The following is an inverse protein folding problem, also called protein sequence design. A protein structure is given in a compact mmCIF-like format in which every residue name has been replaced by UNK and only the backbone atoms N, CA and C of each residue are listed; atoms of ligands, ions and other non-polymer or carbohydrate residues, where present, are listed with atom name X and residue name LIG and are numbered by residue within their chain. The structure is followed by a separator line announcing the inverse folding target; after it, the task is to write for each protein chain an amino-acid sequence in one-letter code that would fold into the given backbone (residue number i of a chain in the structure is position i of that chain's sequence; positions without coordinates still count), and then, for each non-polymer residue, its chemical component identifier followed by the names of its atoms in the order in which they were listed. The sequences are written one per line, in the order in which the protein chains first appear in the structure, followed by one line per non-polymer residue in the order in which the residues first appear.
data_IF_127891933441
#
_entry.id   IF_127891933441
#
_cell.length_a   1.000
_cell.length_b   1.000
_cell.length_c   1.000
_cell.angle_alpha   90.00
_cell.angle_beta   90.00
_cell.angle_gamma   90.00
#
_symmetry.space_group_name_H-M   'P 1'
#
loop_
_entity.id
_entity.type
_entity.pdbx_description
1 polymer ?
#
# COMPACT_ATOMS: atom_id res chain seq x y z
N UNK A 1 9.67 -10.64 13.09
CA UNK A 1 9.02 -9.37 12.72
C UNK A 1 7.18 -9.64 13.54
N UNK A 2 6.29 -8.87 13.61
CA UNK A 2 5.11 -9.64 14.82
C UNK A 2 4.42 -8.59 13.76
N UNK A 3 3.08 -9.79 12.89
CA UNK A 3 2.27 -9.06 12.58
C UNK A 3 1.30 -8.05 12.87
N UNK A 4 0.65 -6.97 12.48
CA UNK A 4 0.60 -6.09 13.27
C UNK A 4 -1.23 -6.48 13.71
N UNK A 5 -2.21 -6.01 14.55
CA UNK A 5 -2.63 -6.19 14.72
C UNK A 5 -4.12 -5.14 15.12
N UNK A 6 -5.68 -5.41 14.78
CA UNK A 6 -6.33 -4.21 14.88
C UNK A 6 -5.98 -3.37 16.13
N UNK A 7 -6.06 -2.38 16.18
CA UNK A 7 -5.68 -0.74 17.33
C UNK A 7 -4.16 -0.75 17.28
N UNK A 8 -3.36 -1.47 16.34
CA UNK A 8 -2.20 -0.77 16.08
C UNK A 8 -2.01 0.31 15.59
N UNK A 9 -0.97 1.34 15.54
CA UNK A 9 -0.76 2.27 14.81
C UNK A 9 -0.04 2.12 13.57
N UNK A 10 -0.81 2.75 12.55
CA UNK A 10 0.46 2.49 11.22
C UNK A 10 1.34 2.24 11.07
N UNK A 11 2.46 1.98 10.49
CA UNK A 11 3.84 1.55 10.48
C UNK A 11 4.17 2.62 9.65
N UNK A 12 4.63 4.29 9.86
CA UNK A 12 5.22 5.28 8.64
C UNK A 12 5.85 4.23 8.07
N UNK A 13 5.38 4.64 6.45
CA UNK A 13 5.78 4.50 4.95
C UNK A 13 6.60 5.80 4.03
N UNK A 14 7.02 5.48 3.15
CA UNK A 14 7.36 6.32 1.97
C UNK A 14 7.69 5.02 1.12
N UNK A 15 6.68 5.35 -0.18
CA UNK A 15 6.89 4.67 -1.13
C UNK A 15 6.85 4.90 -2.76
N UNK A 16 7.56 4.52 -3.61
CA UNK A 16 7.58 5.33 -4.65
C UNK A 16 6.25 4.79 -5.37
N UNK A 17 5.14 5.44 -6.28
CA UNK A 17 4.38 4.83 -6.95
C UNK A 17 4.56 4.54 -8.14
N UNK A 18 3.63 4.14 -9.84
CA UNK A 18 4.05 3.37 -10.76
C UNK A 18 4.79 4.67 -11.78
N UNK A 19 4.26 5.94 -11.37
CA UNK A 19 5.31 6.59 -11.85
C UNK A 19 6.56 7.24 -11.52
N UNK A 20 6.73 7.05 -10.10
CA UNK A 20 7.99 7.10 -9.30
C UNK A 20 7.96 8.08 -8.33
N UNK A 21 6.75 8.76 -8.24
CA UNK A 21 6.79 9.82 -7.44
C UNK A 21 6.63 9.26 -5.74
N UNK A 22 7.09 10.01 -5.04
CA UNK A 22 7.01 9.37 -3.55
C UNK A 22 5.80 9.51 -2.95
N UNK A 23 4.96 8.77 -2.29
CA UNK A 23 3.46 8.52 -1.58
C UNK A 23 4.21 8.30 -0.18
N UNK A 24 3.81 9.13 0.79
CA UNK A 24 3.70 8.99 2.21
C UNK A 24 2.90 8.90 2.90
N UNK A 25 2.68 7.55 4.20
CA UNK A 25 1.48 7.53 4.56
C UNK A 25 0.63 8.55 5.05
N UNK A 26 1.62 9.56 5.78
CA UNK A 26 1.62 10.77 6.47
C UNK A 26 1.02 12.07 5.56
N UNK A 27 0.95 11.64 4.22
CA UNK A 27 0.30 12.90 3.36
C UNK A 27 -1.87 12.95 3.31
N UNK A 28 -2.14 11.71 4.16
CA UNK A 28 -3.38 11.27 4.32
C UNK A 28 -4.02 11.14 5.75
N UNK A 29 -3.60 12.30 6.22
CA UNK A 29 -3.75 12.57 7.83
C UNK A 29 -4.97 12.94 7.53
N UNK A 30 -6.19 12.44 8.89
CA UNK A 30 -6.80 12.66 8.51
C UNK A 30 -8.56 11.82 7.73
N UNK A 31 -7.74 10.93 7.05
CA UNK A 31 -8.90 10.45 5.66
C UNK A 31 -8.58 9.24 6.27
N UNK A 32 -9.52 8.30 5.97
CA UNK A 32 -9.54 6.91 5.67
C UNK A 32 -9.11 5.96 4.63
N UNK A 33 -8.14 5.54 5.04
CA UNK A 33 -6.92 4.59 4.10
C UNK A 33 -6.88 3.14 4.12
N UNK A 34 -6.82 2.17 2.82
CA UNK A 34 -6.94 0.94 2.79
C UNK A 34 -5.61 0.72 2.03
N UNK A 35 -4.44 -0.08 2.79
CA UNK A 35 -3.18 -0.12 2.23
C UNK A 35 -3.85 -1.99 2.12
N UNK A 36 -3.16 -2.32 0.66
CA UNK A 36 -3.18 -3.39 0.55
C UNK A 36 -2.34 -4.22 0.12
N UNK A 37 -1.12 -5.07 -0.14
CA UNK A 37 -0.20 -5.71 -0.05
C UNK A 37 -0.75 -7.40 -0.76
N UNK A 38 0.34 -7.04 -2.15
CA UNK A 38 0.18 -8.09 -3.31
C UNK A 38 1.41 -8.80 -3.87
N UNK A 39 1.71 -10.08 -3.74
CA UNK A 39 3.07 -10.48 -4.10
C UNK A 39 3.44 -10.05 -5.37
N UNK A 40 3.07 -9.84 -6.60
CA UNK A 40 3.20 -9.82 -7.87
C UNK A 40 2.47 -8.72 -8.76
N UNK A 41 2.59 -7.75 -9.25
CA UNK A 41 2.13 -7.11 -10.64
C UNK A 41 1.96 -7.89 -11.49
N UNK A 42 0.90 -7.94 -12.54
CA UNK A 42 1.05 -8.23 -14.29
C UNK A 42 1.82 -9.71 -13.70
N UNK A 43 0.51 -10.85 -13.02
CA UNK A 43 0.57 -11.92 -13.06
C UNK A 43 -0.07 -12.55 -14.26
N UNK A 44 0.33 -13.85 -14.87
CA UNK A 44 -1.19 -14.33 -16.22
C UNK A 44 -2.32 -13.98 -15.66
N UNK A 45 -2.72 -13.69 -14.35
CA UNK A 45 -4.28 -13.80 -13.92
C UNK A 45 -4.36 -12.44 -14.13
N UNK A 46 -3.84 -11.20 -14.40
CA UNK A 46 -4.05 -10.12 -14.54
C UNK A 46 -4.01 -9.39 -15.63
N UNK A 47 -4.04 -10.40 -16.52
CA UNK A 47 -4.05 -10.07 -18.32
C UNK A 47 -5.21 -9.88 -19.12
N UNK A 48 -6.02 -10.74 -17.91
CA UNK A 48 -7.61 -10.59 -18.94
C UNK A 48 -9.01 -9.07 -18.52
N UNK A 49 -8.19 -8.34 -17.57
CA UNK A 49 -9.36 -6.93 -17.48
C UNK A 49 -7.89 -5.91 -17.16
N UNK A 50 -8.11 -4.99 -18.28
CA UNK A 50 -8.10 -3.48 -18.05
C UNK A 50 -9.36 -2.76 -18.46
#
# INVERSE_FOLDING_TARGET
MNPLKAGDIAPKFSLPDQDGEEVNLTDFQGQRVLVYFYPKAMTPGCTVQA
#
